data_IF_710169676126
#
_entry.id   IF_710169676126
#
_cell.length_a   1.000
_cell.length_b   1.000
_cell.length_c   1.000
_cell.angle_alpha   90.00
_cell.angle_beta   90.00
_cell.angle_gamma   90.00
#
_symmetry.space_group_name_H-M   'P 1'
#
loop_
_entity.id
_entity.type
_entity.pdbx_description
1 polymer ?
#
# COMPACT_ATOMS: atom_id res chain seq x y z
N UNK A 1 42.90 7.45 24.82
CA UNK A 1 43.54 8.50 23.70
C UNK A 1 42.27 8.40 22.59
N UNK A 2 41.84 9.30 22.32
CA UNK A 2 41.12 9.26 21.10
C UNK A 2 40.98 9.94 19.61
N UNK A 3 40.83 9.67 18.41
CA UNK A 3 40.80 10.47 17.41
C UNK A 3 40.16 10.38 16.32
N UNK A 4 39.42 11.46 16.01
CA UNK A 4 38.53 11.40 14.71
C UNK A 4 39.09 11.96 13.26
N UNK A 5 38.68 11.72 12.50
CA UNK A 5 38.90 12.54 11.08
C UNK A 5 37.60 12.71 10.13
N UNK A 6 37.29 13.34 9.55
CA UNK A 6 36.27 13.92 8.62
C UNK A 6 36.44 12.69 7.74
N UNK A 7 35.53 12.35 7.11
CA UNK A 7 34.98 12.27 5.84
C UNK A 7 34.65 12.67 4.76
N UNK A 8 35.65 13.53 4.07
CA UNK A 8 35.48 14.96 2.83
C UNK A 8 34.84 14.21 1.60
N UNK A 9 34.31 14.57 1.07
CA UNK A 9 33.48 14.49 -0.76
C UNK A 9 33.09 15.84 -1.04
N UNK A 10 33.77 16.11 -2.30
CA UNK A 10 33.80 17.41 -2.32
C UNK A 10 33.64 18.76 -1.70
N UNK A 11 34.24 19.02 -0.83
CA UNK A 11 34.55 19.93 0.39
C UNK A 11 33.30 19.56 1.32
N UNK A 12 32.41 18.91 1.36
CA UNK A 12 31.55 18.61 2.18
C UNK A 12 31.69 17.48 3.55
N UNK A 13 31.79 17.54 4.17
CA UNK A 13 31.63 16.48 5.15
C UNK A 13 30.29 15.54 5.37
N UNK A 14 30.50 14.24 4.51
CA UNK A 14 29.56 12.98 4.74
C UNK A 14 29.87 12.18 5.80
N UNK A 15 30.59 12.19 6.73
CA UNK A 15 30.96 11.61 8.19
C UNK A 15 31.95 11.75 9.02
N UNK A 16 32.04 10.72 9.41
CA UNK A 16 33.66 10.87 10.34
C UNK A 16 33.81 9.35 10.96
N UNK A 17 35.18 8.88 10.55
CA UNK A 17 35.68 7.70 11.02
C UNK A 17 36.69 7.93 12.34
N UNK A 18 36.56 7.24 13.45
CA UNK A 18 37.38 7.76 15.02
C UNK A 18 38.08 6.36 15.36
N UNK A 19 38.89 6.63 15.86
CA UNK A 19 39.60 5.42 16.70
C UNK A 19 39.67 5.95 17.96
N UNK A 20 39.87 4.97 19.32
CA UNK A 20 39.58 4.80 21.17
C UNK A 20 40.70 4.12 21.20
N UNK A 21 41.90 4.54 22.09
CA UNK A 21 42.51 3.78 22.92
C UNK A 21 42.26 3.89 24.64
N UNK A 22 42.26 3.08 25.37
CA UNK A 22 42.62 2.87 26.64
C UNK A 22 43.85 3.76 26.94
N UNK A 23 44.58 3.66 26.49
CA UNK A 23 45.59 4.14 27.02
C UNK A 23 45.91 5.97 26.69
N UNK A 24 46.97 6.46 27.41
CA UNK A 24 47.22 7.87 27.58
C UNK A 24 48.12 8.10 25.82
N UNK A 25 48.36 8.84 25.36
CA UNK A 25 49.36 9.37 24.64
C UNK A 25 49.53 9.01 23.10
N UNK A 26 48.66 7.84 22.94
CA UNK A 26 48.81 7.05 22.10
C UNK A 26 48.86 7.28 20.39
N UNK A 27 48.29 8.47 20.48
CA UNK A 27 48.12 8.95 18.65
C UNK A 27 49.24 9.93 18.41
N UNK A 28 50.32 9.57 17.67
CA UNK A 28 51.14 10.39 17.27
C UNK A 28 50.89 11.14 15.89
N UNK A 29 51.58 12.18 15.64
CA UNK A 29 51.16 12.65 13.99
C UNK A 29 50.83 11.66 12.73
N UNK A 30 52.45 10.58 12.76
CA UNK A 30 51.86 9.65 11.69
C UNK A 30 50.72 8.79 12.11
N UNK A 31 50.06 8.75 13.11
CA UNK A 31 48.37 8.12 13.12
C UNK A 31 47.00 9.25 12.65
N UNK A 32 47.65 10.59 12.53
CA UNK A 32 46.87 11.46 12.04
C UNK A 32 46.74 11.24 10.68
N UNK A 33 48.08 11.71 9.97
CA UNK A 33 48.41 11.79 8.88
C UNK A 33 47.73 10.21 7.86
N UNK A 34 47.92 9.08 8.52
CA UNK A 34 47.32 8.15 8.36
C UNK A 34 45.62 8.16 8.24
N UNK A 35 45.18 8.67 9.54
CA UNK A 35 43.62 9.11 9.65
C UNK A 35 43.26 9.39 8.45
N UNK A 36 43.72 10.58 7.88
CA UNK A 36 43.05 11.90 6.83
C UNK A 36 43.24 11.09 5.07
N UNK A 37 44.38 10.32 5.16
CA UNK A 37 44.67 9.28 3.55
C UNK A 37 43.78 8.01 3.63
N UNK A 38 43.23 7.60 5.22
CA UNK A 38 42.57 6.50 4.86
C UNK A 38 40.63 6.99 4.81
N UNK A 39 40.44 8.50 5.67
CA UNK A 39 39.45 8.83 5.44
C UNK A 39 39.15 9.71 4.00
N UNK A 40 40.39 10.12 3.39
CA UNK A 40 40.51 10.33 2.00
C UNK A 40 39.99 9.20 0.84
N UNK A 41 39.95 8.06 1.00
CA UNK A 41 39.73 6.99 0.58
C UNK A 41 38.77 6.21 0.50
N UNK A 42 38.03 6.66 1.61
CA UNK A 42 36.75 5.78 1.91
C UNK A 42 35.65 6.88 1.45
N UNK A 43 35.93 7.66 1.82
CA UNK A 43 34.90 8.97 1.52
C UNK A 43 33.86 8.89 0.34
N UNK A 44 34.67 8.45 -0.80
CA UNK A 44 34.45 8.41 -1.90
C UNK A 44 33.08 7.50 -2.02
N UNK A 45 33.19 6.21 -1.24
CA UNK A 45 32.84 4.77 -0.95
C UNK A 45 31.43 5.18 -0.79
N UNK A 46 31.74 5.90 0.42
CA UNK A 46 30.37 6.30 1.61
C UNK A 46 29.56 7.17 0.95
N UNK A 47 30.18 8.31 0.11
CA UNK A 47 29.66 9.15 -1.24
C UNK A 47 28.25 8.56 -1.54
N UNK A 48 28.93 7.20 -2.48
CA UNK A 48 28.56 6.55 -3.66
C UNK A 48 27.12 5.64 -3.33
N UNK A 49 27.73 4.78 -1.80
CA UNK A 49 26.74 3.90 -1.27
C UNK A 49 25.31 5.41 -0.77
N UNK A 50 25.32 6.09 -0.23
CA UNK A 50 24.34 7.14 0.14
C UNK A 50 23.60 7.23 -0.72
N UNK A 51 24.44 7.69 -2.30
CA UNK A 51 23.79 8.60 -3.50
C UNK A 51 22.85 6.77 -3.95
N UNK A 52 23.13 5.86 -3.67
CA UNK A 52 22.59 4.70 -4.30
C UNK A 52 21.49 4.68 -3.74
N UNK A 53 21.83 4.58 -2.33
CA UNK A 53 20.60 4.28 -1.58
C UNK A 53 19.35 5.46 -1.76
N UNK A 54 19.74 6.77 -1.66
CA UNK A 54 19.12 7.77 -2.27
C UNK A 54 17.96 7.92 -3.72
N UNK A 55 19.01 7.27 -4.20
CA UNK A 55 18.49 7.02 -5.89
C UNK A 55 17.44 5.75 -5.85
N UNK A 56 17.53 4.61 -4.88
CA UNK A 56 16.54 3.64 -4.78
C UNK A 56 15.33 4.09 -4.03
N UNK A 57 15.28 4.70 -3.08
CA UNK A 57 14.60 4.80 -2.10
C UNK A 57 13.36 5.78 -3.06
N UNK A 58 13.93 6.62 -3.83
CA UNK A 58 13.02 7.86 -4.53
C UNK A 58 12.67 6.90 -6.11
N UNK A 59 13.28 6.37 -6.97
CA UNK A 59 12.99 5.29 -7.61
C UNK A 59 11.58 4.22 -7.41
N UNK A 60 11.45 3.46 -5.88
CA UNK A 60 10.90 2.95 -5.26
C UNK A 60 9.24 3.99 -5.24
N UNK A 61 9.19 5.05 -4.72
CA UNK A 61 8.22 6.11 -4.06
C UNK A 61 7.69 6.55 -5.30
N UNK A 62 8.24 6.59 -6.74
CA UNK A 62 8.16 6.71 -7.87
C UNK A 62 7.17 6.03 -8.63
N UNK A 63 7.64 4.48 -8.47
CA UNK A 63 7.03 3.62 -8.88
C UNK A 63 5.91 3.14 -8.24
N UNK A 64 5.76 3.31 -6.61
CA UNK A 64 4.50 3.39 -5.71
C UNK A 64 3.39 4.49 -6.82
N UNK A 65 3.74 5.70 -7.12
CA UNK A 65 2.88 6.75 -7.22
C UNK A 65 2.42 6.47 -8.62
N UNK A 66 3.06 5.93 -9.37
CA UNK A 66 2.62 5.76 -10.93
C UNK A 66 1.47 4.23 -10.78
N UNK A 67 1.70 3.24 -9.97
CA UNK A 67 0.74 2.27 -9.40
C UNK A 67 -0.13 2.48 -8.81
N UNK A 68 -0.46 4.04 -8.45
CA UNK A 68 -1.74 4.46 -7.72
C UNK A 68 -2.44 5.55 -8.88
N UNK A 69 -1.55 6.21 -9.64
CA UNK A 69 -2.26 6.75 -10.70
C UNK A 69 -2.80 5.53 -11.70
N UNK A 70 -2.10 4.87 -12.18
CA UNK A 70 -2.74 3.38 -12.91
C UNK A 70 -3.68 3.48 -12.67
N UNK A 71 -4.05 2.91 -11.49
CA UNK A 71 -5.21 2.08 -10.57
C UNK A 71 -6.59 3.41 -10.56
N UNK A 72 -6.36 4.45 -10.45
CA UNK A 72 -7.05 5.79 -10.08
C UNK A 72 -7.71 6.11 -12.12
N UNK A 73 -6.75 6.40 -12.96
CA UNK A 73 -6.87 5.95 -14.57
C UNK A 73 -7.80 4.75 -14.69
N UNK A 74 -7.66 3.42 -14.60
CA UNK A 74 -8.25 2.29 -14.91
C UNK A 74 -9.68 2.71 -14.52
N UNK A 75 -10.09 3.15 -12.91
CA UNK A 75 -11.05 3.26 -12.58
C UNK A 75 -11.66 3.90 -13.40
N UNK A 76 -11.57 5.33 -13.60
CA UNK A 76 -11.83 6.26 -14.14
C UNK A 76 -12.34 6.03 -15.65
N UNK A 77 -11.81 5.44 -16.15
CA UNK A 77 -11.86 4.63 -17.69
C UNK A 77 -12.85 3.93 -17.54
N UNK A 78 -13.33 3.08 -16.58
CA UNK A 78 -14.40 2.11 -16.24
C UNK A 78 -15.85 3.25 -15.86
N UNK A 79 -15.54 4.14 -15.75
CA UNK A 79 -16.79 5.29 -14.97
C UNK A 79 -17.03 6.14 -16.21
N UNK A 80 -15.89 6.47 -17.49
CA UNK A 80 -15.74 7.19 -18.21
C UNK A 80 -16.76 6.08 -20.01
N UNK A 81 -16.78 4.56 -19.63
CA UNK A 81 -17.44 4.25 -20.61
C UNK A 81 -17.70 4.67 -21.15
N UNK A 82 -19.03 4.80 -22.00
CA UNK A 82 -20.11 5.04 -22.91
C UNK A 82 -20.85 3.24 -22.48
N UNK A 83 -22.17 3.51 -21.89
CA UNK A 83 -22.91 2.59 -21.72
C UNK A 83 -23.90 2.67 -20.59
N UNK A 84 -25.39 1.92 -20.70
CA UNK A 84 -25.72 1.64 -19.69
C UNK A 84 -25.49 1.73 -18.18
N UNK A 85 -26.32 1.89 -16.96
CA UNK A 85 -25.39 2.14 -15.88
C UNK A 85 -25.06 0.77 -15.50
N UNK A 86 -26.22 -0.32 -15.82
CA UNK A 86 -25.88 -1.69 -15.74
C UNK A 86 -24.54 -1.90 -16.31
N UNK A 87 -24.10 -1.85 -17.15
CA UNK A 87 -23.07 -1.90 -17.82
C UNK A 87 -21.45 -1.42 -17.33
N UNK A 88 -21.45 0.02 -16.72
CA UNK A 88 -20.57 0.37 -15.47
C UNK A 88 -20.61 -0.21 -14.64
N UNK A 89 -21.53 -0.33 -14.13
CA UNK A 89 -21.83 -1.69 -12.94
C UNK A 89 -21.13 -2.82 -12.73
N UNK A 90 -21.34 -3.55 -13.80
CA UNK A 90 -20.95 -4.85 -14.09
C UNK A 90 -19.61 -4.69 -14.38
N UNK A 91 -18.81 -3.64 -15.00
CA UNK A 91 -17.37 -3.45 -15.83
C UNK A 91 -16.19 -3.24 -13.89
N UNK A 92 -17.03 -2.67 -13.17
CA UNK A 92 -16.78 -1.75 -12.10
C UNK A 92 -16.60 -3.40 -10.97
N UNK A 93 -17.50 -4.35 -11.13
CA UNK A 93 -17.55 -5.21 -10.11
C UNK A 93 -16.50 -6.48 -10.52
N UNK A 94 -16.71 -7.26 -12.06
CA UNK A 94 -15.62 -8.16 -12.83
C UNK A 94 -14.26 -7.40 -11.82
N UNK A 95 -13.91 -6.21 -12.00
CA UNK A 95 -12.53 -5.39 -11.92
C UNK A 95 -12.05 -5.72 -10.22
N UNK A 96 -13.19 -5.40 -9.30
CA UNK A 96 -12.81 -5.22 -8.16
C UNK A 96 -13.31 -6.87 -7.95
N UNK A 97 -13.43 -7.73 -8.28
CA UNK A 97 -13.49 -8.85 -7.96
C UNK A 97 -12.45 -9.71 -8.12
N UNK A 98 -11.72 -9.60 -9.49
CA UNK A 98 -10.47 -9.25 -9.71
C UNK A 98 -9.17 -9.36 -8.96
N UNK A 99 -8.96 -8.15 -8.46
CA UNK A 99 -8.38 -7.40 -7.84
C UNK A 99 -8.68 -8.21 -5.86
N UNK A 100 -9.45 -8.52 -5.70
CA UNK A 100 -9.83 -8.79 -4.11
C UNK A 100 -9.77 -10.33 -4.30
N UNK A 101 -9.65 -11.06 -5.37
CA UNK A 101 -9.96 -12.79 -5.01
C UNK A 101 -11.42 -13.31 -4.54
N UNK A 102 -12.58 -12.25 -4.87
CA UNK A 102 -13.58 -12.79 -4.57
C UNK A 102 -14.07 -13.72 -5.25
N UNK A 103 -14.77 -14.61 -5.07
CA UNK A 103 -16.10 -15.60 -5.68
C UNK A 103 -17.12 -15.21 -5.90
N UNK A 104 -17.83 -13.96 -5.13
CA UNK A 104 -19.38 -13.76 -5.24
C UNK A 104 -19.06 -12.40 -4.93
N UNK A 105 -19.94 -11.63 -5.71
CA UNK A 105 -20.16 -10.41 -5.56
C UNK A 105 -21.43 -9.71 -5.88
N UNK A 106 -21.97 -8.65 -4.98
CA UNK A 106 -22.89 -8.21 -5.91
C UNK A 106 -23.32 -6.59 -5.81
N UNK A 107 -24.15 -5.73 -6.52
CA UNK A 107 -24.11 -4.82 -6.67
C UNK A 107 -25.99 -4.65 -6.02
N UNK A 108 -25.95 -3.69 -5.11
CA UNK A 108 -27.49 -2.92 -4.55
C UNK A 108 -27.53 -1.70 -4.81
N UNK A 109 -28.89 -1.25 -4.84
CA UNK A 109 -29.30 0.62 -5.30
C UNK A 109 -30.15 0.25 -4.42
N UNK A 110 -30.81 1.70 -3.88
CA UNK A 110 -32.29 2.08 -3.00
C UNK A 110 -33.01 2.11 -3.65
N UNK A 111 -34.09 1.03 -3.34
CA UNK A 111 -35.52 1.28 -4.25
C UNK A 111 -36.55 1.79 -2.94
N UNK A 112 -37.62 1.39 -3.35
CA UNK A 112 -38.85 2.04 -2.36
C UNK A 112 -39.11 1.00 -1.64
N UNK A 113 -39.05 -0.41 -1.91
CA UNK A 113 -39.44 -1.42 -0.96
C UNK A 113 -38.07 -1.90 -0.11
N UNK A 114 -37.02 -1.71 -0.66
CA UNK A 114 -35.24 -2.20 0.19
C UNK A 114 -34.34 -1.69 -1.14
N UNK A 115 -33.02 -2.50 -0.24
CA UNK A 115 -32.04 -2.34 -1.29
C UNK A 115 -31.74 -3.80 -2.67
N UNK A 116 -32.65 -3.04 -3.96
CA UNK A 116 -32.38 -3.98 -5.66
C UNK A 116 -31.16 -3.93 -5.86
N UNK A 117 -30.95 -5.59 -6.22
CA UNK A 117 -29.66 -6.06 -6.70
C UNK A 117 -29.86 -5.66 -8.38
N UNK A 118 -28.61 -4.92 -8.77
CA UNK A 118 -28.60 -4.46 -10.22
C UNK A 118 -27.52 -4.83 -10.69
N UNK A 119 -26.71 -6.08 -10.03
CA UNK A 119 -25.53 -6.74 -11.01
C UNK A 119 -25.12 -8.06 -9.68
N UNK A 120 -24.38 -8.72 -10.05
CA UNK A 120 -23.96 -9.65 -9.73
C UNK A 120 -22.63 -10.61 -9.97
N UNK A 121 -21.37 -11.60 -9.59
CA UNK A 121 -20.68 -11.83 -10.29
C UNK A 121 -20.62 -13.86 -9.35
N UNK A 122 -20.17 -14.49 -10.02
CA UNK A 122 -20.24 -15.61 -9.72
C UNK A 122 -22.02 -16.69 -10.15
N UNK A 123 -22.09 -17.48 -9.27
CA UNK A 123 -22.79 -18.67 -9.05
C UNK A 123 -24.12 -17.28 -8.96
N UNK A 124 -25.29 -17.76 -9.82
CA UNK A 124 -26.69 -17.25 -9.93
C UNK A 124 -27.15 -17.11 -7.94
N UNK A 125 -27.00 -15.50 -7.67
CA UNK A 125 -27.69 -15.57 -6.08
C UNK A 125 -29.11 -16.32 -5.83
N UNK A 126 -28.72 -17.26 -4.95
CA UNK A 126 -29.83 -17.92 -4.20
C UNK A 126 -30.85 -16.10 -3.34
N UNK A 127 -32.05 -16.15 -3.72
CA UNK A 127 -32.88 -15.47 -2.91
C UNK A 127 -33.24 -14.01 -3.83
N UNK A 128 -34.18 -13.19 -2.85
CA UNK A 128 -34.85 -12.02 -3.88
C UNK A 128 -34.28 -10.92 -4.52
N UNK A 129 -34.66 -10.48 -5.39
CA UNK A 129 -33.86 -9.01 -5.88
C UNK A 129 -33.64 -8.16 -5.07
N UNK A 130 -34.78 -7.42 -4.23
CA UNK A 130 -34.82 -6.69 -3.34
C UNK A 130 -34.50 -7.48 -2.10
N UNK A 131 -33.50 -6.93 -1.42
CA UNK A 131 -33.65 -7.29 0.18
C UNK A 131 -34.14 -6.16 0.93
N UNK A 132 -34.70 -5.87 2.34
CA UNK A 132 -35.54 -4.90 3.53
C UNK A 132 -34.55 -4.17 3.65
N UNK A 133 -34.48 -2.71 4.24
CA UNK A 133 -33.86 -1.61 4.74
C UNK A 133 -33.12 -2.06 6.30
N UNK A 134 -33.88 -3.03 6.66
CA UNK A 134 -33.13 -3.96 8.08
C UNK A 134 -33.01 -5.13 8.07
N UNK A 135 -32.61 -5.83 9.21
CA UNK A 135 -32.09 -7.34 9.11
C UNK A 135 -31.13 -8.09 8.48
N UNK A 136 -30.66 -7.03 8.29
CA UNK A 136 -29.31 -7.92 7.04
C UNK A 136 -28.58 -6.57 6.95
N UNK A 137 -27.26 -7.36 6.46
CA UNK A 137 -25.81 -6.79 6.66
C UNK A 137 -25.81 -5.70 5.79
N UNK A 138 -26.12 -5.75 4.07
CA UNK A 138 -26.60 -5.10 3.49
C UNK A 138 -26.80 -3.38 3.61
N UNK A 139 -28.41 -3.61 4.65
CA UNK A 139 -28.67 -2.89 5.58
C UNK A 139 -28.16 -1.71 6.21
N UNK A 140 -27.51 -2.80 7.49
CA UNK A 140 -26.61 -1.86 8.35
C UNK A 140 -25.62 -1.07 8.23
N UNK A 141 -24.96 -1.69 6.47
CA UNK A 141 -24.06 -0.96 6.45
C UNK A 141 -24.53 0.50 5.67
N UNK A 142 -25.53 0.32 4.74
CA UNK A 142 -26.35 1.02 4.20
C UNK A 142 -26.68 2.54 4.47
N UNK A 143 -27.39 1.50 6.08
CA UNK A 143 -27.80 2.93 7.13
C UNK A 143 -26.80 3.53 7.96
N UNK A 144 -25.26 2.78 8.40
CA UNK A 144 -24.15 3.43 9.06
C UNK A 144 -23.63 4.39 8.57
N UNK A 145 -23.43 4.14 7.03
CA UNK A 145 -22.02 4.63 6.03
C UNK A 145 -21.15 4.11 6.47
N UNK A 146 -20.63 2.97 6.69
CA UNK A 146 -19.03 2.20 7.58
C UNK A 146 -19.28 1.11 7.01
N UNK A 147 -17.67 1.02 6.43
CA UNK A 147 -17.64 -0.19 5.73
C UNK A 147 -17.45 -1.26 6.82
N UNK A 148 -17.58 -2.55 6.88
CA UNK A 148 -18.04 -3.53 7.18
C UNK A 148 -16.98 -4.71 6.91
N UNK A 149 -16.23 -5.31 7.40
CA UNK A 149 -15.59 -6.89 6.94
C UNK A 149 -15.86 -7.57 8.04
N UNK A 150 -16.27 -9.02 7.72
CA UNK A 150 -16.40 -9.84 8.50
C UNK A 150 -16.17 -11.24 8.62
N UNK A 151 -15.11 -11.40 9.12
CA UNK A 151 -14.03 -12.73 9.07
C UNK A 151 -14.44 -13.95 8.91
N UNK A 152 -15.33 -13.99 10.40
CA UNK A 152 -16.24 -15.44 10.27
C UNK A 152 -17.65 -15.02 10.39
N UNK A 153 -17.79 -15.36 9.22
CA UNK A 153 -19.46 -14.91 8.22
C UNK A 153 -20.01 -15.76 9.37
N UNK A 154 -20.17 -16.87 8.99
CA UNK A 154 -21.26 -18.36 9.83
C UNK A 154 -21.71 -17.69 11.09
N UNK A 155 -20.33 -17.43 12.18
CA UNK A 155 -20.89 -16.93 13.56
C UNK A 155 -21.22 -15.55 13.60
N UNK A 156 -21.63 -14.70 12.68
CA UNK A 156 -22.40 -13.31 12.43
C UNK A 156 -23.99 -13.46 12.65
N UNK A 157 -24.19 -12.45 13.44
CA UNK A 157 -25.24 -12.36 14.23
C UNK A 157 -26.52 -12.20 13.46
N UNK A 158 -25.94 -11.61 11.49
CA UNK A 158 -27.01 -11.22 10.42
C UNK A 158 -26.46 -12.26 9.50
N UNK A 159 -26.00 -13.55 9.54
CA UNK A 159 -25.31 -14.44 8.39
C UNK A 159 -26.88 -15.13 8.28
N UNK A 160 -26.53 -15.01 6.93
CA UNK A 160 -27.88 -16.07 6.22
C UNK A 160 -27.24 -17.49 6.38
N UNK A 161 -27.66 -18.55 6.46
CA UNK A 161 -27.18 -20.16 7.05
C UNK A 161 -26.99 -20.40 5.44
N UNK A 162 -26.13 -20.85 5.04
CA UNK A 162 -25.51 -21.32 3.77
C UNK A 162 -26.67 -22.38 3.85
N UNK A 163 -27.46 -22.33 2.54
CA UNK A 163 -28.58 -23.07 1.95
C UNK A 163 -27.74 -23.97 0.87
N UNK A 164 -26.77 -25.03 0.94
CA UNK A 164 -26.41 -25.62 0.68
C UNK A 164 -27.03 -26.91 0.04
N UNK A 165 -27.69 -26.61 -1.31
CA UNK A 165 -27.70 -27.49 -1.87
C UNK A 165 -27.06 -27.71 -3.34
#
# INVERSE_FOLDING_TARGET
SFLVAPLVHHGAVIGVFQMRSKFLDVYSQRHLDLAVQVANQIAGAIANAQLFEQFRQAEEAERQRYEELRSLLEVSSVLNHPGSFESKVSMVMKELARVCDARLATFRVPDEEGLRRIGYLGEQPIGTDIIPYEGNIPAMVFDRKKLLVVNDYPSFHLAVPDRVR
#
